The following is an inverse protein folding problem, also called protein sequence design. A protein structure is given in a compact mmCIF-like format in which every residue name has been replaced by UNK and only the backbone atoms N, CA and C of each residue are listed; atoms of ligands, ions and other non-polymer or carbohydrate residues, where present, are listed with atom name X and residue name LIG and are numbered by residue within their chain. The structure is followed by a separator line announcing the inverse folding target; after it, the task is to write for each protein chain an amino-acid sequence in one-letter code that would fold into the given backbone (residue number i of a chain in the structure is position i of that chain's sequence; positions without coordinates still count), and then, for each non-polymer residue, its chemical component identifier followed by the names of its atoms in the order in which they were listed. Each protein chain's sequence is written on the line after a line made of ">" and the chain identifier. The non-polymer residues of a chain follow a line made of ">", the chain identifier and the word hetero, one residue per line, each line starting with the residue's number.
data_IF_042041849393
#
_entry.id   IF_042041849393
#
_cell.length_a   1.000
_cell.length_b   1.000
_cell.length_c   1.000
_cell.angle_alpha   90.00
_cell.angle_beta   90.00
_cell.angle_gamma   90.00
#
_symmetry.space_group_name_H-M   'P 1'
#
loop_
_entity.id
_entity.type
_entity.pdbx_description
1 polymer ?
#
# COMPACT_ATOMS: atom_id res chain seq x y z
N UNK A 1 -2.76 33.33 -10.05
CA UNK A 1 -2.27 33.87 -9.12
C UNK A 1 -2.99 33.00 -8.05
N UNK A 2 -2.42 32.35 -7.41
CA UNK A 2 -3.04 31.52 -6.04
C UNK A 2 -2.99 32.75 -5.13
N UNK A 3 -4.24 32.92 -4.21
CA UNK A 3 -4.13 33.52 -3.73
C UNK A 3 -4.33 33.17 -1.89
N UNK A 4 -3.74 31.89 -1.83
CA UNK A 4 -3.63 31.05 -0.48
C UNK A 4 -3.08 30.34 -0.83
N UNK A 5 -1.96 29.66 -0.19
CA UNK A 5 -1.44 28.97 0.13
C UNK A 5 -1.48 27.63 1.21
N UNK A 6 -0.84 26.41 1.57
CA UNK A 6 -1.42 25.79 2.55
C UNK A 6 0.50 25.57 2.86
N UNK A 7 1.10 25.81 4.18
CA UNK A 7 2.00 25.37 5.10
C UNK A 7 2.12 24.39 5.69
N UNK A 8 3.09 23.00 4.84
CA UNK A 8 2.71 22.17 5.78
C UNK A 8 4.58 21.22 6.53
N UNK A 9 4.66 20.94 6.89
CA UNK A 9 5.77 20.09 7.33
C UNK A 9 6.31 19.72 6.76
N UNK A 10 7.75 19.56 6.09
CA UNK A 10 8.20 18.19 4.82
C UNK A 10 8.80 16.96 5.43
N UNK A 11 7.52 16.11 5.52
CA UNK A 11 7.99 14.31 5.53
C UNK A 11 9.19 14.14 4.94
N UNK A 12 10.14 14.63 3.48
CA UNK A 12 10.71 14.14 2.73
C UNK A 12 11.30 13.22 3.22
N UNK A 13 11.48 12.12 2.16
CA UNK A 13 12.72 10.85 2.91
C UNK A 13 12.46 10.31 4.09
N UNK A 14 11.05 10.23 4.75
CA UNK A 14 10.48 9.49 6.22
C UNK A 14 9.86 8.14 5.33
N UNK A 15 9.73 6.79 5.69
CA UNK A 15 8.97 5.65 5.12
C UNK A 15 7.73 5.92 4.83
N UNK A 16 6.79 5.76 3.91
CA UNK A 16 5.98 5.77 3.72
C UNK A 16 5.16 4.42 3.97
N UNK A 17 3.78 4.55 4.36
CA UNK A 17 3.37 3.30 4.90
C UNK A 17 1.62 3.10 4.99
N UNK A 18 0.93 2.03 4.39
CA UNK A 18 -0.24 2.30 4.15
C UNK A 18 -1.13 1.13 5.00
N UNK A 19 -1.98 1.12 5.25
CA UNK A 19 -3.02 0.85 5.97
C UNK A 19 -4.50 0.32 5.34
N UNK A 20 -4.66 -0.87 5.22
CA UNK A 20 -5.92 -1.23 4.86
C UNK A 20 -7.00 -1.39 6.22
N UNK A 21 -7.99 -1.02 6.13
CA UNK A 21 -9.48 -1.70 7.12
C UNK A 21 -10.70 -1.48 6.77
N UNK A 22 -11.41 -2.41 7.27
CA UNK A 22 -12.52 -2.26 7.27
C UNK A 22 -12.96 -2.24 8.56
N UNK A 23 -14.17 -1.35 8.86
CA UNK A 23 -14.96 -1.09 9.64
C UNK A 23 -16.87 -1.02 10.08
N UNK A 24 -17.45 -1.90 10.67
CA UNK A 24 -18.60 -1.82 10.69
C UNK A 24 -19.06 -0.83 11.23
N UNK A 25 -21.17 -1.07 11.61
CA UNK A 25 -21.80 -0.08 12.35
C UNK A 25 -21.28 -0.57 13.76
N UNK A 26 -21.13 -1.41 14.20
CA UNK A 26 -20.56 -1.52 15.56
C UNK A 26 -19.55 -1.59 15.99
N UNK A 27 -18.59 -0.70 15.72
CA UNK A 27 -17.61 -0.05 15.53
C UNK A 27 -16.45 -1.44 16.11
N UNK A 28 -16.70 -2.25 14.94
CA UNK A 28 -15.62 -3.84 15.11
C UNK A 28 -15.19 -3.04 13.73
N UNK A 29 -13.08 -2.88 14.52
CA UNK A 29 -12.15 -2.76 12.88
C UNK A 29 -11.46 -3.92 12.50
N UNK A 30 -11.18 -4.03 11.66
CA UNK A 30 -10.58 -5.00 11.13
C UNK A 30 -8.77 -4.88 10.23
N UNK A 31 -8.00 -4.84 10.53
CA UNK A 31 -6.79 -4.36 9.91
C UNK A 31 -6.74 -5.49 8.56
N UNK A 32 -6.66 -5.21 7.01
CA UNK A 32 -7.19 -6.18 5.72
C UNK A 32 -5.51 -6.08 5.95
N UNK A 33 -4.74 -5.45 5.89
CA UNK A 33 -3.45 -5.51 4.92
C UNK A 33 -2.51 -4.25 5.67
N UNK A 34 -1.32 -4.57 5.54
CA UNK A 34 -0.18 -3.62 6.11
C UNK A 34 0.73 -4.07 5.07
N UNK A 35 1.27 -2.56 4.49
CA UNK A 35 2.10 -2.33 2.96
C UNK A 35 3.27 -1.32 3.21
N UNK A 36 4.02 -1.69 3.41
CA UNK A 36 5.13 -0.61 3.14
C UNK A 36 5.89 -0.39 1.49
N UNK A 37 5.86 1.22 1.38
CA UNK A 37 6.73 1.87 0.14
C UNK A 37 8.32 1.46 0.51
N UNK A 38 8.91 1.22 -0.49
CA UNK A 38 10.68 1.01 -0.48
C UNK A 38 10.90 2.34 -0.68
N UNK A 39 10.14 3.56 -1.52
CA UNK A 39 10.83 5.01 -2.08
C UNK A 39 10.21 5.44 -1.07
N UNK A 40 10.82 6.71 -0.29
CA UNK A 40 10.31 7.37 1.05
C UNK A 40 9.39 8.45 0.48
N UNK A 41 8.74 9.46 0.99
CA UNK A 41 7.63 10.21 1.32
C UNK A 41 8.65 11.13 0.28
N UNK A 42 7.99 11.68 -0.49
CA UNK A 42 8.06 12.88 -2.28
C UNK A 42 7.98 11.80 -3.16
N UNK A 43 8.17 10.67 -3.19
CA UNK A 43 8.13 9.72 -4.16
C UNK A 43 6.31 9.62 -4.37
N UNK A 44 6.05 10.32 -5.83
CA UNK A 44 4.33 9.51 -5.83
C UNK A 44 4.12 8.31 -5.74
N UNK A 45 3.42 7.55 -4.39
CA UNK A 45 2.73 6.63 -4.20
C UNK A 45 2.77 5.74 -5.60
N UNK A 46 2.04 5.93 -6.50
CA UNK A 46 1.70 5.24 -7.78
C UNK A 46 3.15 4.69 -8.42
N UNK A 47 4.12 5.91 -8.33
CA UNK A 47 5.55 5.45 -8.45
C UNK A 47 6.89 4.64 -7.73
N UNK A 48 6.22 4.49 -6.27
CA UNK A 48 6.76 3.40 -5.59
C UNK A 48 6.63 2.04 -5.64
N UNK A 49 7.66 1.06 -5.55
CA UNK A 49 7.71 0.05 -5.16
C UNK A 49 7.07 -0.52 -3.71
N UNK A 50 5.79 -0.99 -3.70
CA UNK A 50 5.35 -1.20 -2.43
C UNK A 50 5.52 -2.95 -2.39
N UNK A 51 5.39 -3.26 -0.83
CA UNK A 51 5.83 -4.66 -0.27
C UNK A 51 4.86 -4.76 0.48
N UNK A 52 3.90 -6.19 0.57
CA UNK A 52 3.03 -6.82 1.46
C UNK A 52 3.45 -8.23 1.87
N UNK A 53 3.40 -8.80 3.52
CA UNK A 53 3.29 -7.51 4.19
C UNK A 53 4.80 -6.94 4.64
N UNK A 54 4.48 -6.32 5.87
CA UNK A 54 5.40 -5.09 6.01
C UNK A 54 6.73 -5.82 6.89
N UNK A 55 7.95 -5.71 5.81
CA UNK A 55 9.32 -6.83 5.84
C UNK A 55 10.19 -6.04 6.75
N UNK A 56 10.24 -4.84 7.10
CA UNK A 56 11.61 -3.99 7.34
C UNK A 56 10.78 -3.41 8.84
N UNK A 57 9.59 -2.93 9.07
CA UNK A 57 8.61 -1.72 9.55
C UNK A 57 8.67 -3.16 11.37
N UNK A 58 8.98 -2.64 12.20
CA UNK A 58 8.98 -2.97 13.76
C UNK A 58 7.82 -3.18 14.10
N UNK A 59 7.21 -4.20 14.98
CA UNK A 59 6.06 -4.17 15.50
C UNK A 59 5.15 -3.48 16.21
N UNK A 60 5.84 -2.60 16.95
CA UNK A 60 5.99 -1.62 17.28
C UNK A 60 5.31 -0.77 16.34
N UNK A 61 6.15 -0.46 15.76
CA UNK A 61 5.46 0.60 14.45
C UNK A 61 4.28 0.55 14.25
N UNK A 62 4.22 -0.95 13.67
CA UNK A 62 2.41 -1.54 12.99
C UNK A 62 1.96 -1.39 13.80
N UNK A 63 1.91 -1.89 15.35
CA UNK A 63 0.73 -1.30 16.82
C UNK A 63 0.16 -0.17 16.31
N UNK A 64 1.19 0.90 16.45
CA UNK A 64 1.26 2.18 16.33
C UNK A 64 0.22 2.69 14.99
N UNK A 65 0.57 2.10 14.28
CA UNK A 65 -0.28 2.29 12.90
C UNK A 65 -1.68 2.15 12.84
N UNK A 66 -2.09 0.86 13.48
CA UNK A 66 -3.00 0.14 13.78
C UNK A 66 -3.85 0.89 14.51
N UNK A 67 -3.24 1.40 15.88
CA UNK A 67 -4.35 1.87 16.82
C UNK A 67 -4.35 3.63 16.09
N UNK A 68 -3.46 3.67 15.66
CA UNK A 68 -4.00 5.40 15.05
C UNK A 68 -4.85 5.20 13.91
N UNK A 69 -4.71 4.00 12.96
CA UNK A 69 -5.65 4.09 12.08
C UNK A 69 -6.94 3.48 12.49
N UNK A 70 -7.23 2.87 13.66
CA UNK A 70 -8.58 2.58 14.60
C UNK A 70 -9.28 3.91 14.63
N UNK A 71 -8.37 4.51 15.61
CA UNK A 71 -8.88 5.93 15.80
C UNK A 71 -9.76 6.86 14.96
N UNK A 72 -8.94 6.63 13.76
CA UNK A 72 -9.24 7.72 12.12
C UNK A 72 -10.92 7.40 11.88
N UNK A 73 -10.77 5.71 11.74
CA UNK A 73 -12.22 5.37 11.46
C UNK A 73 -13.15 5.35 12.18
N UNK A 74 -13.02 5.29 13.49
CA UNK A 74 -13.64 5.49 14.60
C UNK A 74 -14.25 6.73 14.68
N UNK A 75 -13.62 7.71 14.91
CA UNK A 75 -13.71 8.94 14.93
C UNK A 75 -14.35 10.17 13.56
N UNK A 76 -13.75 9.29 12.79
CA UNK A 76 -14.82 9.66 11.15
C UNK A 76 -16.22 9.36 10.94
N UNK A 77 -16.53 8.26 11.60
CA UNK A 77 -17.98 7.43 11.98
C UNK A 77 -17.94 6.61 10.29
N UNK A 78 -16.16 5.95 9.95
CA UNK A 78 -16.59 5.28 8.38
C UNK A 78 -16.93 3.86 8.74
N UNK A 79 -18.24 3.81 7.54
CA UNK A 79 -18.78 2.07 7.75
C UNK A 79 -18.27 1.59 6.09
N UNK A 80 -17.42 0.21 6.65
CA UNK A 80 -17.06 -0.12 5.04
C UNK A 80 -15.17 -0.01 5.14
N UNK A 81 -14.32 0.11 4.28
CA UNK A 81 -13.14 0.54 3.41
C UNK A 81 -12.91 1.41 3.97
N UNK A 82 -11.44 1.76 4.38
CA UNK A 82 -10.70 2.81 4.31
C UNK A 82 -9.11 2.47 4.22
N UNK A 83 -8.84 3.27 3.66
CA UNK A 83 -7.05 3.48 3.38
C UNK A 83 -6.39 4.45 4.07
N UNK A 84 -5.74 4.23 4.61
CA UNK A 84 -5.14 5.60 5.17
C UNK A 84 -2.99 5.11 5.19
N UNK A 85 -2.55 6.19 5.08
CA UNK A 85 -1.52 6.24 4.54
C UNK A 85 -0.23 6.99 5.55
N UNK A 86 0.66 6.66 6.21
CA UNK A 86 1.48 6.86 7.28
C UNK A 86 2.81 7.46 6.88
N UNK A 87 3.75 8.13 7.16
CA UNK A 87 4.77 8.28 7.27
C UNK A 87 5.39 8.31 8.75
N UNK A 88 6.88 7.19 8.71
CA UNK A 88 7.36 6.87 10.06
C UNK A 88 8.67 7.69 9.87
N UNK A 89 9.05 8.01 10.58
CA UNK A 89 10.54 9.01 10.87
C UNK A 89 11.27 7.53 11.61
N UNK A 90 12.02 6.77 10.61
CA UNK A 90 13.04 5.92 11.14
C UNK A 90 14.57 6.57 12.21
N UNK A 91 14.38 7.14 12.46
CA UNK A 91 15.65 8.16 13.57
C UNK A 91 15.30 8.59 14.47
N UNK A 92 13.95 8.61 14.53
CA UNK A 92 12.91 9.10 16.27
C UNK A 92 11.74 8.50 16.35
N UNK A 93 11.52 7.34 15.66
CA UNK A 93 10.24 7.03 15.29
C UNK A 93 8.78 7.52 15.21
N UNK A 94 9.06 8.73 15.04
CA UNK A 94 7.84 9.57 14.94
C UNK A 94 6.71 8.71 13.84
N UNK A 95 5.86 8.77 13.87
CA UNK A 95 4.91 8.05 12.74
C UNK A 95 3.82 9.48 12.67
N UNK A 96 3.57 9.86 11.59
CA UNK A 96 2.22 10.80 11.42
C UNK A 96 1.55 9.88 10.15
N UNK A 97 0.11 10.62 10.03
CA UNK A 97 -1.01 10.87 8.84
C UNK A 97 -0.47 11.64 8.10
N UNK A 98 -0.37 10.82 6.51
CA UNK A 98 0.05 11.92 5.13
C UNK A 98 -1.83 11.81 4.80
N UNK A 99 -2.14 10.72 4.51
CA UNK A 99 -3.62 11.09 3.98
C UNK A 99 -4.78 10.16 4.35
N UNK A 100 -5.90 10.05 4.18
CA UNK A 100 -6.83 9.29 4.53
C UNK A 100 -7.84 9.47 3.20
N UNK A 101 -7.85 7.72 3.32
CA UNK A 101 -9.42 7.70 1.78
C UNK A 101 -10.38 6.76 2.50
N UNK A 102 -11.03 7.70 2.66
CA UNK A 102 -12.91 6.54 3.14
C UNK A 102 -13.57 5.98 2.38
N UNK A 103 -12.66 5.19 1.28
CA UNK A 103 -13.28 4.44 0.65
C UNK A 103 -12.52 3.67 -0.39
N UNK A 104 -12.98 2.74 -1.29
CA UNK A 104 -11.72 1.55 -2.23
C UNK A 104 -10.80 2.91 -2.73
N UNK A 105 -9.66 2.22 -2.37
CA UNK A 105 -8.49 2.55 -3.33
C UNK A 105 -7.79 1.88 -3.94
N UNK A 106 -6.55 2.24 -4.73
CA UNK A 106 -5.85 1.07 -5.75
C UNK A 106 -4.95 -0.01 -4.61
N UNK A 107 -4.73 0.71 -3.39
CA UNK A 107 -4.14 0.12 -2.24
C UNK A 107 -5.02 -1.44 -1.64
N UNK A 108 -6.71 -0.64 -1.76
CA UNK A 108 -7.96 -2.05 -1.20
C UNK A 108 -7.91 -3.09 -2.40
N UNK A 109 -8.20 -2.59 -3.39
CA UNK A 109 -7.43 -3.85 -4.97
C UNK A 109 -6.51 -4.78 -4.69
N UNK A 110 -5.02 -3.93 -4.27
CA UNK A 110 -3.93 -5.05 -4.39
C UNK A 110 -4.06 -5.70 -2.77
N UNK A 111 -4.57 -5.18 -1.69
CA UNK A 111 -5.09 -5.96 -0.51
C UNK A 111 -6.03 -7.22 -0.85
N UNK A 112 -6.82 -6.93 -1.51
CA UNK A 112 -7.73 -8.53 -2.01
C UNK A 112 -6.95 -9.08 -2.69
N UNK A 113 -6.46 -8.81 -3.65
CA UNK A 113 -5.59 -9.86 -4.62
C UNK A 113 -4.42 -10.40 -3.22
N UNK A 114 -3.65 -9.68 -2.98
CA UNK A 114 -2.58 -10.70 -1.80
C UNK A 114 -3.11 -11.35 -1.10
N UNK A 115 -4.33 -10.40 -0.05
CA UNK A 115 -4.90 -11.52 0.87
C UNK A 115 -6.13 -12.28 0.82
N UNK A 116 -6.37 -12.62 -0.56
CA UNK A 116 -7.63 -13.04 -0.78
C UNK A 116 -9.25 -12.63 -0.38
N UNK A 117 -8.93 -11.86 0.76
CA UNK A 117 -10.02 -10.57 1.01
C UNK A 117 -11.23 -9.62 0.20
N UNK A 118 -12.10 -10.20 0.03
CA UNK A 118 -12.86 -9.26 -0.96
C UNK A 118 -13.21 -8.44 -0.46
N UNK A 119 -12.24 -7.32 -0.34
CA UNK A 119 -12.63 -6.20 0.24
C UNK A 119 -13.84 -5.37 -0.23
N UNK A 120 -13.56 -5.07 -1.39
CA UNK A 120 -15.06 -4.16 -2.38
C UNK A 120 -16.67 -5.00 -2.01
N UNK A 121 -16.32 -6.22 -1.51
CA UNK A 121 -18.07 -7.19 -2.02
C UNK A 121 -17.83 -6.87 -0.15
N UNK A 122 -17.10 -7.01 0.90
CA UNK A 122 -17.11 -6.85 2.09
C UNK A 122 -17.30 -5.70 2.56
N UNK A 123 -16.91 -4.86 1.95
CA UNK A 123 -17.18 -3.11 2.00
C UNK A 123 -18.72 -2.67 1.66
N UNK A 124 -19.33 -3.52 0.43
CA UNK A 124 -20.38 -2.92 0.11
C UNK A 124 -21.44 -3.77 0.98
N UNK A 125 -21.27 -4.76 1.62
CA UNK A 125 -21.92 -5.72 2.83
C UNK A 125 -22.17 -4.87 4.00
N UNK A 126 -21.08 -4.49 4.16
CA UNK A 126 -21.62 -3.72 5.36
C UNK A 126 -21.92 -1.82 5.21
N UNK A 127 -21.69 -1.68 4.36
CA UNK A 127 -22.55 -0.17 3.84
C UNK A 127 -23.65 -0.98 3.03
N UNK A 128 -24.75 -1.90 3.53
CA UNK A 128 -25.83 -2.66 3.31
C UNK A 128 -26.55 -2.87 4.55
N UNK A 129 -25.67 -3.01 5.72
CA UNK A 129 -25.77 -3.54 7.00
C UNK A 129 -25.49 -4.16 7.82
N UNK A 130 -24.79 -5.41 7.10
CA UNK A 130 -24.14 -6.51 7.97
C UNK A 130 -22.90 -5.93 8.67
N UNK A 131 -23.24 -6.73 9.60
CA UNK A 131 -21.75 -6.52 10.56
C UNK A 131 -20.38 -8.01 10.23
N UNK A 132 -19.35 -7.34 10.68
CA UNK A 132 -17.69 -8.16 10.14
C UNK A 132 -18.09 -9.71 10.82
N UNK A 133 -18.71 -9.39 11.95
CA UNK A 133 -19.36 -10.75 12.44
C UNK A 133 -20.25 -11.85 11.57
N UNK A 134 -20.79 -11.37 10.85
CA UNK A 134 -21.95 -11.89 9.95
C UNK A 134 -21.61 -12.42 8.83
N UNK A 135 -20.13 -11.97 8.26
CA UNK A 135 -19.62 -12.00 6.68
C UNK A 135 -18.52 -13.27 6.96
N UNK A 136 -19.01 -14.07 6.63
CA UNK A 136 -17.97 -15.72 6.43
C UNK A 136 -16.59 -14.86 5.99
N UNK A 137 -15.26 -16.00 6.34
CA UNK A 137 -14.20 -15.55 6.06
C UNK A 137 -13.84 -17.01 5.74
N UNK A 138 -13.06 -17.73 4.68
CA UNK A 138 -12.71 -18.99 4.61
C UNK A 138 -11.94 -19.58 5.67
N UNK A 139 -10.62 -19.08 6.34
CA UNK A 139 -9.61 -19.36 7.07
C UNK A 139 -9.97 -19.35 8.47
N UNK A 140 -10.67 -17.95 9.04
CA UNK A 140 -10.91 -17.36 10.06
C UNK A 140 -12.64 -17.57 10.53
N UNK A 141 -13.57 -18.17 9.93
CA UNK A 141 -14.55 -18.41 10.23
C UNK A 141 -15.66 -16.99 9.77
N UNK A 142 -15.27 -15.81 10.71
CA UNK A 142 -15.88 -14.60 10.08
C UNK A 142 -14.93 -13.43 10.34
N UNK A 143 -15.25 -12.34 9.64
CA UNK A 143 -14.07 -11.36 9.00
C UNK A 143 -14.01 -10.35 9.97
N UNK A 144 -14.62 -10.22 11.53
CA UNK A 144 -13.84 -10.04 12.71
C UNK A 144 -12.74 -10.86 13.27
N UNK A 145 -13.01 -12.33 13.16
CA UNK A 145 -11.78 -12.76 13.74
C UNK A 145 -10.43 -12.95 12.46
N UNK A 146 -10.27 -11.88 11.27
CA UNK A 146 -9.65 -11.90 10.40
C UNK A 146 -8.47 -11.65 11.11
N UNK A 147 -7.09 -11.69 10.57
CA UNK A 147 -5.33 -11.50 11.02
C UNK A 147 -4.60 -11.80 9.62
N UNK A 148 -4.50 -9.91 9.74
CA UNK A 148 -3.21 -9.71 8.71
C UNK A 148 -1.91 -10.52 8.99
N UNK A 149 -1.22 -11.01 7.90
CA UNK A 149 -0.02 -11.07 7.58
C UNK A 149 0.47 -12.69 7.64
N UNK A 150 -0.91 -13.70 7.10
CA UNK A 150 -0.19 -14.75 6.43
C UNK A 150 -0.68 -14.82 5.49
N UNK A 151 0.61 -15.19 4.84
CA UNK A 151 -0.05 -14.97 3.19
C UNK A 151 1.55 -15.10 1.98
N UNK A 152 1.68 -15.10 0.99
CA UNK A 152 2.95 -14.96 0.39
C UNK A 152 3.50 -13.65 0.20
N UNK A 153 4.54 -12.99 -0.08
CA UNK A 153 5.07 -12.13 0.31
C UNK A 153 4.68 -11.28 -1.44
N UNK A 154 4.14 -9.83 -1.33
CA UNK A 154 3.96 -10.01 -2.53
C UNK A 154 4.73 -8.08 -2.73
N UNK A 155 5.41 -8.24 -4.05
CA UNK A 155 5.69 -6.91 -4.25
C UNK A 155 4.78 -6.15 -5.45
N UNK A 156 4.77 -5.05 -5.30
CA UNK A 156 3.69 -3.97 -6.27
C UNK A 156 5.16 -3.70 -7.38
N UNK A 157 5.17 -3.24 -8.50
CA UNK A 157 6.06 -2.41 -8.96
C UNK A 157 5.51 -1.34 -10.24
N UNK A 158 5.93 -0.63 -10.17
CA UNK A 158 5.43 0.59 -11.24
C UNK A 158 6.36 0.29 -12.75
N UNK A 159 5.31 0.40 -13.43
CA UNK A 159 6.66 0.97 -15.02
C UNK A 159 6.28 1.85 -15.21
N UNK A 160 7.68 3.18 -15.03
CA UNK A 160 8.22 4.19 -15.06
C UNK A 160 8.11 4.33 -16.58
N UNK A 161 7.60 5.57 -16.83
CA UNK A 161 7.98 6.29 -18.38
C UNK A 161 7.92 7.80 -18.27
N UNK A 162 9.30 8.07 -18.72
CA UNK A 162 10.07 9.36 -18.48
C UNK A 162 10.05 9.94 -19.46
N UNK A 163 9.63 9.18 -21.01
CA UNK A 163 9.69 9.86 -22.09
C UNK A 163 8.56 11.12 -22.81
N UNK A 164 7.42 10.83 -22.22
CA UNK A 164 6.28 11.49 -22.69
C UNK A 164 6.62 12.84 -23.00
N UNK A 165 7.15 13.87 -22.08
CA UNK A 165 7.40 15.17 -21.75
C UNK A 165 8.66 15.60 -22.38
N UNK A 166 9.23 16.25 -23.28
CA UNK A 166 10.89 16.89 -24.11
C UNK A 166 11.34 17.37 -22.62
N UNK A 167 12.65 17.36 -22.23
CA UNK A 167 13.47 17.93 -21.34
C UNK A 167 13.03 17.08 -19.50
N UNK A 168 11.75 16.64 -19.53
CA UNK A 168 11.97 16.32 -18.28
C UNK A 168 12.62 14.98 -18.13
N UNK A 169 13.25 15.38 -16.70
CA UNK A 169 14.13 14.69 -15.92
C UNK A 169 13.51 13.10 -15.75
N UNK A 170 14.51 12.10 -16.08
CA UNK A 170 14.30 10.91 -15.69
C UNK A 170 14.92 10.30 -14.02
N UNK A 171 13.77 11.29 -13.19
CA UNK A 171 13.57 11.73 -11.63
C UNK A 171 12.50 10.96 -11.26
N UNK A 172 11.77 10.35 -10.20
CA UNK A 172 11.61 9.95 -9.29
C UNK A 172 10.53 11.21 -8.62
N UNK A 173 9.75 11.53 -8.31
CA UNK A 173 8.76 12.59 -7.19
C UNK A 173 7.95 13.14 -7.33
N UNK A 174 7.23 14.06 -6.83
CA UNK A 174 5.81 14.25 -6.62
C UNK A 174 4.85 14.13 -7.59
N UNK A 175 5.32 14.37 -8.91
CA UNK A 175 4.50 13.78 -10.36
C UNK A 175 4.46 12.55 -10.70
N UNK A 176 3.01 11.71 -10.68
CA UNK A 176 3.46 10.60 -11.09
C UNK A 176 4.41 10.46 -12.65
N UNK A 177 5.03 9.70 -12.77
CA UNK A 177 5.96 8.70 -13.53
C UNK A 177 5.29 7.99 -14.51
N UNK A 178 4.48 6.89 -13.73
CA UNK A 178 4.17 5.38 -14.06
C UNK A 178 2.82 5.37 -15.01
N UNK A 179 2.88 4.81 -15.71
CA UNK A 179 1.69 4.70 -17.22
C UNK A 179 0.95 3.32 -16.69
N UNK A 180 1.45 1.83 -15.75
CA UNK A 180 1.21 1.24 -15.01
C UNK A 180 1.98 0.20 -14.23
N UNK A 181 1.31 -0.82 -13.77
CA UNK A 181 2.01 -1.31 -12.54
C UNK A 181 1.81 -2.69 -12.99
N UNK A 182 2.93 -3.94 -12.26
CA UNK A 182 2.83 -5.40 -11.88
C UNK A 182 2.54 -5.61 -10.62
N UNK A 183 2.16 -7.08 -10.61
CA UNK A 183 2.36 -7.28 -9.02
C UNK A 183 2.31 -9.08 -9.18
N UNK A 184 4.16 -9.29 -7.88
CA UNK A 184 3.54 -10.68 -8.46
C UNK A 184 3.97 -11.10 -6.52
N UNK A 185 3.78 -12.36 -6.59
CA UNK A 185 3.85 -12.91 -5.63
C UNK A 185 4.49 -14.47 -5.22
N UNK A 186 5.47 -14.28 -4.61
CA UNK A 186 6.37 -15.17 -3.99
C UNK A 186 6.35 -15.31 -3.02
N UNK A 187 7.35 -16.82 -2.13
CA UNK A 187 7.48 -16.93 -0.73
C UNK A 187 8.40 -16.10 -0.18
N UNK A 188 9.51 -15.61 -0.66
CA UNK A 188 10.37 -14.68 -0.43
C UNK A 188 9.99 -13.43 -1.07
N UNK A 189 10.66 -12.34 -0.60
CA UNK A 189 11.02 -11.41 -1.63
C UNK A 189 11.75 -11.06 -2.45
N UNK A 190 12.41 -12.02 -2.46
CA UNK A 190 13.39 -11.81 -3.79
C UNK A 190 12.86 -12.76 -5.23
N UNK A 191 12.24 -13.62 -4.77
CA UNK A 191 11.53 -14.34 -6.06
C UNK A 191 9.77 -13.55 -6.15
N UNK A 192 9.58 -12.73 -5.67
CA UNK A 192 8.13 -11.76 -5.94
C UNK A 192 8.87 -10.82 -6.53
N UNK A 193 9.99 -10.08 -6.20
CA UNK A 193 10.67 -9.06 -6.74
C UNK A 193 11.26 -9.83 -8.34
N UNK A 194 12.18 -10.71 -8.20
CA UNK A 194 12.05 -11.14 -9.92
C UNK A 194 10.90 -11.48 -10.61
N UNK A 195 9.71 -11.93 -10.19
CA UNK A 195 8.37 -11.93 -10.57
C UNK A 195 8.30 -10.90 -11.66
N UNK A 196 8.37 -10.00 -10.58
CA UNK A 196 7.46 -8.47 -11.30
C UNK A 196 8.38 -8.20 -11.66
N UNK A 197 9.49 -8.28 -11.92
CA UNK A 197 10.08 -7.17 -13.14
C UNK A 197 10.01 -8.22 -14.63
N UNK A 198 9.80 -9.08 -14.33
CA UNK A 198 9.13 -9.95 -15.40
C UNK A 198 8.30 -9.79 -16.06
N UNK A 199 6.97 -9.82 -15.29
CA UNK A 199 5.78 -9.22 -15.78
C UNK A 199 5.57 -7.16 -16.41
N UNK A 200 6.42 -6.71 -16.28
CA UNK A 200 6.54 -5.37 -16.46
C UNK A 200 6.39 -5.12 -17.95
N UNK A 201 6.38 -6.52 -18.96
CA UNK A 201 6.18 -6.69 -20.34
C UNK A 201 7.50 -5.55 -20.90
N UNK A 202 8.66 -5.38 -20.64
CA UNK A 202 9.86 -4.51 -20.50
C UNK A 202 10.69 -5.19 -21.04
N UNK A 203 10.62 -6.40 -21.56
CA UNK A 203 12.09 -7.28 -22.27
C UNK A 203 12.81 -7.99 -21.10
N UNK A 204 12.45 -7.73 -19.97
CA UNK A 204 13.52 -8.34 -19.15
C UNK A 204 13.14 -9.70 -18.25
N UNK A 205 14.38 -10.84 -17.87
CA UNK A 205 14.00 -11.90 -17.64
C UNK A 205 14.23 -11.40 -15.58
N UNK A 206 14.26 -10.54 -15.42
CA UNK A 206 14.48 -10.05 -13.88
C UNK A 206 15.42 -9.28 -14.20
N UNK A 207 16.08 -8.87 -12.15
CA UNK A 207 17.25 -7.93 -12.29
C UNK A 207 18.47 -8.32 -12.33
N UNK A 208 19.04 -7.90 -13.17
CA UNK A 208 20.44 -8.16 -13.42
C UNK A 208 20.38 -8.93 -15.03
N UNK A 209 20.11 -9.03 -15.61
CA UNK A 209 19.77 -10.31 -16.75
C UNK A 209 19.45 -8.85 -18.23
N UNK A 210 19.56 -7.79 -18.08
CA UNK A 210 19.79 -7.41 -19.31
C UNK A 210 20.69 -7.49 -20.11
N UNK A 211 20.69 -6.82 -21.71
CA UNK A 211 22.02 -6.81 -22.52
C UNK A 211 22.82 -5.75 -22.22
N UNK A 212 22.15 -4.61 -21.41
CA UNK A 212 23.25 -3.76 -21.27
C UNK A 212 24.15 -4.18 -19.96
N UNK A 213 23.94 -5.04 -18.88
CA UNK A 213 24.90 -5.37 -18.02
C UNK A 213 25.45 -6.03 -18.76
N UNK A 214 24.91 -7.37 -19.47
CA UNK A 214 25.99 -8.01 -19.87
C UNK A 214 27.23 -7.20 -21.18
N UNK A 215 26.86 -6.25 -21.13
CA UNK A 215 27.79 -5.98 -21.96
C UNK A 215 28.81 -4.45 -20.89
N UNK A 216 28.60 -4.87 -20.01
CA UNK A 216 29.24 -4.54 -19.00
C UNK A 216 30.45 -5.28 -18.42
N UNK A 217 30.53 -6.52 -18.22
CA UNK A 217 31.20 -7.85 -17.91
C UNK A 217 32.01 -8.25 -19.27
#
# INVERSE_FOLDING_TARGET
>A
QARQVLVEETLTGWKELELVVLRDAEHTVVPVCFMENLDPVGIHTGDSVSVIPMLTVPEDVQKEIQRQGTLIVEHMGIIGCADIKFAWNQQDGRVTVISFNPRMSRSSVLASKVTGVPVASISARLAAGLLLREIPCADWGTMDQYQPGHGPIAVKFPRWDFHPYDGAKDILGTQMRSIGEAVALGRTFKEALQKVVCSLEQKRYGLGQDEMFMAMT
#
